data_IF_973902411541
#
_entry.id   IF_973902411541
#
_cell.length_a   1.000
_cell.length_b   1.000
_cell.length_c   1.000
_cell.angle_alpha   90.00
_cell.angle_beta   90.00
_cell.angle_gamma   90.00
#
_symmetry.space_group_name_H-M   'P 1'
#
loop_
_entity.id
_entity.type
_entity.pdbx_description
1 polymer ?
#
# COMPACT_ATOMS: atom_id res chain seq x y z
N UNK A 1 -40.27 53.09 4.92
CA UNK A 1 -38.78 52.46 5.73
C UNK A 1 -39.08 51.32 6.13
N UNK A 2 -39.08 50.29 5.92
CA UNK A 2 -38.86 49.45 7.44
C UNK A 2 -37.50 48.44 6.83
N UNK A 3 -36.80 47.99 7.79
CA UNK A 3 -36.00 47.30 7.40
C UNK A 3 -35.72 46.03 7.31
N UNK A 4 -35.11 45.33 6.36
CA UNK A 4 -34.66 43.52 6.64
C UNK A 4 -34.06 43.75 7.41
N UNK A 5 -34.58 42.23 8.41
CA UNK A 5 -33.65 41.78 9.35
C UNK A 5 -33.78 40.25 9.22
N UNK A 6 -32.66 40.04 8.91
CA UNK A 6 -32.42 38.29 8.33
C UNK A 6 -33.00 37.37 9.32
N UNK A 7 -33.22 36.09 8.40
CA UNK A 7 -33.81 35.06 8.72
C UNK A 7 -32.40 34.42 9.14
N UNK A 8 -32.90 33.82 10.50
CA UNK A 8 -32.08 32.49 10.74
C UNK A 8 -33.14 31.20 11.44
N UNK A 9 -33.51 30.46 10.53
CA UNK A 9 -34.07 29.10 10.69
C UNK A 9 -34.49 28.52 9.06
N UNK A 10 -33.11 28.06 8.69
CA UNK A 10 -33.06 27.60 7.49
C UNK A 10 -32.29 26.65 7.22
N UNK A 11 -32.28 25.10 8.46
CA UNK A 11 -32.06 23.81 8.14
C UNK A 11 -32.70 23.58 6.93
N UNK A 12 -31.85 23.82 5.41
CA UNK A 12 -32.71 23.42 4.33
C UNK A 12 -32.88 21.99 3.94
N UNK A 13 -34.34 21.57 3.65
CA UNK A 13 -34.33 20.69 2.60
C UNK A 13 -33.68 19.86 2.01
N UNK A 14 -32.86 20.73 1.75
CA UNK A 14 -31.35 19.97 0.89
C UNK A 14 -30.40 19.27 1.85
N UNK A 15 -29.97 19.32 3.24
CA UNK A 15 -29.55 18.86 4.27
C UNK A 15 -30.07 17.36 4.47
N UNK A 16 -31.40 17.14 4.30
CA UNK A 16 -32.26 16.10 4.66
C UNK A 16 -32.20 15.02 3.62
N UNK A 17 -31.88 15.71 2.56
CA UNK A 17 -32.27 15.18 1.39
C UNK A 17 -30.82 14.63 0.73
N UNK A 18 -29.48 15.27 1.20
CA UNK A 18 -28.33 15.23 0.91
C UNK A 18 -27.89 13.31 1.92
N UNK A 19 -28.79 13.85 3.19
CA UNK A 19 -28.44 12.96 4.07
C UNK A 19 -29.22 11.63 3.77
N UNK A 20 -29.97 11.45 3.03
CA UNK A 20 -30.57 10.15 2.25
C UNK A 20 -31.83 9.86 2.90
N UNK A 21 -32.96 10.43 2.99
CA UNK A 21 -34.14 10.33 3.14
C UNK A 21 -35.03 9.94 1.87
N UNK A 22 -35.62 9.22 1.31
CA UNK A 22 -35.77 8.53 0.45
C UNK A 22 -37.34 9.33 0.09
N UNK A 23 -38.40 9.06 0.70
CA UNK A 23 -40.05 9.43 0.22
C UNK A 23 -40.79 10.29 1.81
N UNK A 24 -41.89 10.67 1.34
CA UNK A 24 -42.46 11.36 2.11
C UNK A 24 -44.03 10.74 2.59
N UNK A 25 -43.90 10.58 4.10
CA UNK A 25 -44.89 9.77 4.28
C UNK A 25 -46.02 10.46 4.82
N UNK A 26 -47.28 10.15 4.50
CA UNK A 26 -48.70 10.83 4.95
C UNK A 26 -49.52 10.15 5.86
N UNK A 27 -49.65 10.68 7.07
CA UNK A 27 -51.02 10.45 7.88
C UNK A 27 -51.28 11.81 8.58
N UNK A 28 -52.48 12.12 7.12
CA UNK A 28 -53.21 13.31 8.11
C UNK A 28 -54.81 12.23 9.17
N UNK A 29 -54.95 13.20 10.09
CA UNK A 29 -56.23 12.39 10.75
C UNK A 29 -57.29 12.44 10.20
N UNK A 30 -57.61 11.32 9.49
CA UNK A 30 -58.95 11.30 8.90
C UNK A 30 -60.02 10.99 9.73
N UNK A 31 -59.84 11.33 11.09
CA UNK A 31 -60.69 10.87 12.48
C UNK A 31 -61.92 11.56 12.73
N UNK A 32 -62.37 12.70 11.58
CA UNK A 32 -63.90 13.22 11.96
C UNK A 32 -64.87 13.37 11.48
N UNK A 33 -65.51 12.16 11.51
CA UNK A 33 -66.79 12.31 10.56
C UNK A 33 -67.06 13.73 10.46
N UNK A 34 -67.31 14.05 9.33
CA UNK A 34 -68.11 15.70 8.72
C UNK A 34 -69.40 15.13 8.80
N UNK A 35 -70.37 15.57 9.44
CA UNK A 35 -71.99 15.07 9.21
C UNK A 35 -72.16 16.09 7.80
N UNK A 36 -72.46 14.78 6.83
CA UNK A 36 -72.87 15.04 5.59
C UNK A 36 -71.42 14.80 4.28
N UNK A 37 -70.75 14.54 4.82
CA UNK A 37 -69.60 13.74 3.61
C UNK A 37 -69.84 12.43 2.77
N UNK A 38 -69.73 12.08 1.81
CA UNK A 38 -69.95 10.81 1.28
C UNK A 38 -69.26 10.10 2.08
N UNK A 39 -69.01 8.24 2.35
CA UNK A 39 -68.16 7.35 3.35
C UNK A 39 -67.25 7.25 2.37
N UNK A 40 -65.82 8.12 2.29
CA UNK A 40 -65.07 8.01 1.21
C UNK A 40 -64.08 6.89 1.25
N UNK A 41 -64.57 5.47 0.89
CA UNK A 41 -63.77 4.07 1.07
C UNK A 41 -62.51 4.20 0.23
N UNK A 42 -62.62 5.18 -1.11
CA UNK A 42 -61.57 5.39 -1.89
C UNK A 42 -60.25 5.98 -1.11
N UNK A 43 -60.37 6.66 -0.17
CA UNK A 43 -59.33 7.39 0.71
C UNK A 43 -58.39 6.45 1.50
N UNK A 44 -59.45 5.41 2.38
CA UNK A 44 -58.65 4.62 3.01
C UNK A 44 -57.81 3.46 2.29
N UNK A 45 -58.33 3.13 1.04
CA UNK A 45 -58.08 2.14 -0.15
C UNK A 45 -56.82 2.80 -0.82
N UNK A 46 -56.94 4.07 -0.91
CA UNK A 46 -55.45 4.45 -1.10
C UNK A 46 -54.60 4.99 -0.49
N UNK A 47 -55.06 5.50 0.83
CA UNK A 47 -53.81 5.62 2.17
C UNK A 47 -53.27 3.73 2.43
N UNK A 48 -54.06 3.07 2.40
CA UNK A 48 -53.51 1.26 2.42
C UNK A 48 -52.34 1.57 1.25
N UNK A 49 -52.67 1.52 0.00
CA UNK A 49 -52.09 1.16 -1.05
C UNK A 49 -50.60 2.77 -0.74
N UNK A 50 -50.73 3.36 -0.57
CA UNK A 50 -49.35 4.06 -0.37
C UNK A 50 -48.64 3.73 1.23
N UNK A 51 -49.48 3.16 2.28
CA UNK A 51 -48.73 2.12 3.46
C UNK A 51 -48.09 1.26 2.51
N UNK A 52 -47.99 0.47 1.90
CA UNK A 52 -47.74 -1.03 1.81
C UNK A 52 -46.72 -0.77 0.71
N UNK A 53 -46.40 0.68 -0.15
CA UNK A 53 -45.51 0.55 -1.25
C UNK A 53 -44.36 1.62 -0.42
N UNK A 54 -44.43 1.47 0.80
CA UNK A 54 -43.55 2.82 1.41
C UNK A 54 -43.11 1.51 2.91
N UNK A 55 -42.91 0.51 2.44
CA UNK A 55 -42.87 -0.01 4.25
C UNK A 55 -41.41 -0.31 4.34
N UNK A 56 -40.58 0.21 3.39
CA UNK A 56 -38.85 -0.09 3.27
C UNK A 56 -38.46 0.65 3.36
N UNK A 57 -38.59 2.41 3.95
CA UNK A 57 -37.36 3.62 3.41
C UNK A 57 -38.14 4.82 4.99
N UNK A 58 -36.82 5.34 5.44
CA UNK A 58 -36.55 6.08 6.56
C UNK A 58 -37.35 7.58 6.19
N UNK A 59 -38.23 7.82 6.98
CA UNK A 59 -39.18 9.35 5.89
C UNK A 59 -38.95 10.45 7.51
N UNK A 60 -39.60 11.19 6.48
CA UNK A 60 -39.74 13.07 7.19
C UNK A 60 -41.06 12.82 6.67
N UNK A 61 -41.88 13.96 7.85
CA UNK A 61 -43.16 14.40 7.53
C UNK A 61 -43.73 15.73 7.29
N UNK A 62 -44.91 15.43 6.40
CA UNK A 62 -45.44 16.92 6.13
C UNK A 62 -47.40 16.60 6.05
N UNK A 63 -47.89 17.39 5.94
CA UNK A 63 -49.47 17.26 6.36
C UNK A 63 -50.69 18.17 5.44
N UNK A 64 -51.67 17.74 5.34
CA UNK A 64 -52.91 18.77 4.67
C UNK A 64 -53.41 20.05 5.48
N UNK A 65 -52.81 20.83 4.78
CA UNK A 65 -53.08 22.23 5.15
C UNK A 65 -54.91 23.02 5.29
N UNK A 66 -55.29 23.50 5.88
CA UNK A 66 -56.06 24.78 5.39
C UNK A 66 -55.29 25.52 4.88
N UNK A 67 -54.65 26.37 3.62
CA UNK A 67 -53.93 27.09 3.04
C UNK A 67 -53.93 28.61 4.18
N UNK A 68 -54.97 29.21 4.23
CA UNK A 68 -55.53 30.33 5.04
C UNK A 68 -55.49 30.04 6.30
N UNK A 69 -55.29 28.94 7.07
CA UNK A 69 -54.56 28.98 8.39
C UNK A 69 -52.98 29.34 8.69
N UNK A 70 -52.43 29.01 7.67
CA UNK A 70 -50.73 28.99 7.76
C UNK A 70 -50.23 30.35 6.89
N UNK A 71 -49.66 31.12 8.16
CA UNK A 71 -49.15 31.81 8.07
C UNK A 71 -47.67 32.20 8.00
N UNK A 72 -47.12 32.32 6.86
CA UNK A 72 -46.37 31.97 5.94
C UNK A 72 -45.71 31.69 4.54
N UNK A 73 -44.46 32.05 4.06
CA UNK A 73 -44.08 31.07 2.56
C UNK A 73 -44.04 29.93 2.49
N UNK A 74 -45.15 29.07 2.09
CA UNK A 74 -45.02 27.76 1.80
C UNK A 74 -44.16 27.28 0.46
N UNK A 75 -43.47 26.35 0.50
CA UNK A 75 -42.74 25.94 -0.86
C UNK A 75 -43.71 24.35 -1.33
N UNK A 76 -44.33 24.62 -1.93
CA UNK A 76 -45.20 23.97 -2.30
C UNK A 76 -44.21 22.23 -3.30
N UNK A 77 -44.53 21.36 -3.15
CA UNK A 77 -43.82 20.25 -3.71
C UNK A 77 -45.26 18.98 -3.72
N UNK A 78 -45.69 19.14 -4.97
CA UNK A 78 -46.40 18.00 -5.87
C UNK A 78 -47.82 17.22 -4.24
N UNK A 79 -47.84 17.59 -3.47
CA UNK A 79 -48.47 17.27 -2.86
C UNK A 79 -50.31 17.35 -3.16
N UNK A 80 -50.49 18.38 -3.85
CA UNK A 80 -51.46 19.06 -3.91
C UNK A 80 -52.16 18.45 -5.36
N UNK A 81 -51.35 17.48 -5.89
CA UNK A 81 -51.97 16.60 -6.68
C UNK A 81 -52.64 15.37 -6.77
N UNK A 82 -53.44 14.69 -5.28
CA UNK A 82 -53.46 13.37 -5.29
C UNK A 82 -54.55 13.40 -4.48
N UNK A 83 -55.29 14.68 -4.78
CA UNK A 83 -57.17 14.58 -4.24
C UNK A 83 -57.58 14.92 -5.64
N UNK A 84 -59.23 14.43 -5.98
CA UNK A 84 -59.71 14.71 -6.66
C UNK A 84 -60.13 16.55 -6.76
N UNK A 85 -60.37 16.79 -5.40
CA UNK A 85 -60.88 17.85 -4.94
C UNK A 85 -60.24 18.61 -4.25
N UNK A 86 -60.62 19.94 -4.02
CA UNK A 86 -59.48 21.22 -3.27
C UNK A 86 -61.04 21.86 -2.36
N UNK A 87 -60.73 21.85 -1.49
CA UNK A 87 -61.89 22.69 -0.67
C UNK A 87 -61.57 23.88 -0.04
N UNK A 88 -61.94 24.55 -0.04
CA UNK A 88 -62.32 25.82 0.33
C UNK A 88 -63.44 26.90 0.65
N UNK A 89 -63.49 27.02 2.58
CA UNK A 89 -64.71 27.96 2.78
C UNK A 89 -65.96 27.12 2.97
N UNK A 90 -65.67 25.68 2.82
CA UNK A 90 -67.30 25.06 3.15
C UNK A 90 -67.40 24.15 1.67
N UNK A 91 -66.63 24.77 0.33
CA UNK A 91 -67.39 24.39 -0.68
C UNK A 91 -66.30 23.36 -1.26
N UNK A 92 -66.74 22.37 -2.12
CA UNK A 92 -65.40 21.20 -2.70
C UNK A 92 -65.40 21.56 -4.33
N UNK A 93 -64.22 21.96 -4.80
CA UNK A 93 -64.34 22.16 -6.07
C UNK A 93 -63.32 21.23 -6.68
N UNK A 94 -63.38 20.75 -7.88
CA UNK A 94 -62.52 19.80 -8.79
C UNK A 94 -61.28 20.50 -8.65
N UNK A 95 -59.91 19.58 -8.75
CA UNK A 95 -59.11 20.27 -7.97
C UNK A 95 -58.08 19.77 -10.15
N UNK A 96 -57.96 21.34 -10.48
CA UNK A 96 -57.18 21.54 -11.64
C UNK A 96 -55.81 20.16 -12.06
N UNK A 97 -55.42 20.26 -10.96
CA UNK A 97 -53.95 19.79 -10.75
C UNK A 97 -54.09 18.26 -10.26
N UNK A 98 -55.18 17.63 -10.32
CA UNK A 98 -55.40 16.18 -9.81
C UNK A 98 -54.66 15.05 -10.94
N UNK A 99 -53.80 14.67 -10.42
CA UNK A 99 -53.11 13.11 -10.85
C UNK A 99 -53.89 12.09 -10.13
N UNK A 100 -53.72 11.31 -11.22
CA UNK A 100 -54.65 9.79 -10.80
C UNK A 100 -53.70 8.97 -9.85
N UNK A 101 -54.18 8.31 -9.15
CA UNK A 101 -53.46 7.35 -7.52
C UNK A 101 -52.55 6.81 -8.53
N UNK A 102 -52.96 5.80 -9.56
CA UNK A 102 -51.94 4.75 -10.38
C UNK A 102 -50.69 5.58 -10.85
N UNK A 103 -51.27 6.66 -11.61
CA UNK A 103 -50.53 7.19 -12.30
C UNK A 103 -49.38 7.76 -11.40
N UNK A 104 -49.94 8.78 -10.22
CA UNK A 104 -48.88 8.92 -8.94
C UNK A 104 -47.93 7.62 -8.64
N UNK A 105 -48.43 6.61 -8.23
CA UNK A 105 -48.00 5.42 -7.59
C UNK A 105 -46.29 4.81 -9.06
N UNK A 106 -47.13 5.20 -10.50
CA UNK A 106 -46.10 4.78 -10.98
C UNK A 106 -44.67 5.52 -11.11
N UNK A 107 -45.08 7.05 -10.79
CA UNK A 107 -43.92 7.70 -11.01
C UNK A 107 -43.36 7.96 -9.58
N UNK A 108 -44.16 7.26 -8.23
CA UNK A 108 -42.72 6.73 -7.29
C UNK A 108 -42.42 5.39 -7.05
N UNK A 109 -43.09 4.47 -7.88
CA UNK A 109 -42.04 3.73 -8.07
C UNK A 109 -40.92 3.70 -8.84
N UNK A 110 -40.86 4.62 -10.15
CA UNK A 110 -39.90 4.59 -11.19
C UNK A 110 -38.75 5.69 -10.37
N UNK A 111 -39.23 6.88 -9.43
CA UNK A 111 -38.36 7.42 -8.40
C UNK A 111 -37.42 6.79 -7.52
N UNK A 112 -38.23 5.51 -6.79
CA UNK A 112 -37.63 4.53 -6.37
C UNK A 112 -36.31 3.46 -6.13
N UNK A 113 -36.57 3.30 -8.09
CA UNK A 113 -36.05 2.25 -8.67
C UNK A 113 -34.60 3.13 -8.75
N UNK A 114 -34.81 4.34 -9.28
CA UNK A 114 -33.76 5.38 -10.20
C UNK A 114 -32.61 5.51 -8.70
N UNK A 115 -33.60 6.21 -7.67
CA UNK A 115 -32.51 6.02 -6.38
C UNK A 115 -31.76 4.96 -5.84
N UNK A 116 -32.73 3.79 -6.26
CA UNK A 116 -31.91 2.70 -5.37
C UNK A 116 -30.80 1.93 -6.34
N UNK A 117 -30.82 2.11 -7.68
CA UNK A 117 -30.11 1.73 -8.65
C UNK A 117 -28.70 2.46 -8.92
N UNK A 118 -29.10 4.10 -7.95
CA UNK A 118 -27.66 5.03 -8.19
C UNK A 118 -27.02 4.53 -6.92
N UNK A 119 -27.70 4.15 -5.69
CA UNK A 119 -26.97 4.01 -4.26
C UNK A 119 -26.48 2.91 -4.92
N UNK A 120 -26.87 1.40 -5.46
CA UNK A 120 -26.07 0.37 -5.51
C UNK A 120 -24.30 0.37 -6.06
N UNK A 121 -24.67 1.80 -7.55
CA UNK A 121 -23.61 2.10 -8.06
C UNK A 121 -22.77 2.98 -7.29
N UNK A 122 -22.88 3.89 -6.64
CA UNK A 122 -22.58 4.41 -5.32
C UNK A 122 -21.69 3.33 -4.51
N UNK A 123 -22.24 2.82 -4.15
CA UNK A 123 -21.83 1.71 -2.63
C UNK A 123 -20.61 0.65 -3.36
N UNK A 124 -20.94 0.31 -4.66
CA UNK A 124 -20.03 -0.80 -5.37
C UNK A 124 -18.85 -0.20 -5.93
N UNK A 125 -18.89 1.83 -5.50
CA UNK A 125 -17.59 2.19 -6.19
C UNK A 125 -16.85 2.22 -5.19
N UNK A 126 -17.45 2.80 -4.55
CA UNK A 126 -16.73 3.41 -2.55
C UNK A 126 -16.44 1.69 -1.99
N UNK A 127 -16.55 0.74 -2.25
CA UNK A 127 -16.16 -0.43 -1.96
C UNK A 127 -14.90 -0.54 -2.66
N UNK A 128 -14.84 -0.79 -3.92
CA UNK A 128 -13.94 -1.07 -5.07
C UNK A 128 -12.76 0.36 -4.40
N UNK A 129 -13.23 1.43 -4.53
CA UNK A 129 -12.03 2.02 -4.10
C UNK A 129 -11.53 1.92 -2.96
N UNK A 130 -12.16 1.63 -2.09
CA UNK A 130 -11.68 1.32 -0.38
C UNK A 130 -10.50 -0.03 -0.34
N UNK A 131 -11.21 -0.58 -1.82
CA UNK A 131 -10.32 -2.13 -1.71
C UNK A 131 -9.20 -2.14 -2.38
N UNK A 132 -9.39 -1.13 -3.42
CA UNK A 132 -7.76 -0.86 -4.35
C UNK A 132 -6.96 0.04 -3.24
N UNK A 133 -7.16 1.39 -2.62
CA UNK A 133 -6.24 1.68 -2.02
C UNK A 133 -5.77 1.11 -0.81
N UNK A 134 -6.65 -0.27 0.25
CA UNK A 134 -6.33 -0.78 0.86
C UNK A 134 -4.97 -1.91 0.68
N UNK A 135 -5.29 -2.14 -0.38
CA UNK A 135 -4.35 -3.12 -1.66
C UNK A 135 -2.92 -2.59 -2.02
N UNK A 136 -3.67 -1.24 -2.67
CA UNK A 136 -2.42 -0.32 -2.97
C UNK A 136 -0.90 0.27 -1.61
N UNK A 137 -1.95 0.42 -0.82
CA UNK A 137 -0.94 0.97 0.77
C UNK A 137 -0.66 -0.31 1.24
N UNK A 138 -1.59 -1.18 1.44
CA UNK A 138 -0.57 -2.46 2.28
C UNK A 138 0.22 -2.84 1.75
N UNK A 139 0.42 -2.83 0.72
CA UNK A 139 2.10 -3.61 -0.26
C UNK A 139 3.19 -3.11 0.55
N UNK A 140 3.74 -5.11 0.49
CA UNK A 140 4.93 -4.87 1.12
C UNK A 140 6.30 -4.00 -0.13
N UNK A 141 6.13 -3.93 -1.34
CA UNK A 141 6.88 -3.08 -2.36
C UNK A 141 6.23 -2.21 -2.07
N UNK A 142 7.30 -1.10 -3.30
CA UNK A 142 7.20 0.12 -3.59
C UNK A 142 6.12 0.32 -5.03
N UNK A 143 5.01 0.89 -4.68
CA UNK A 143 4.29 1.02 -5.77
C UNK A 143 4.38 2.38 -6.56
N UNK A 144 4.30 2.91 -7.46
CA UNK A 144 4.07 4.19 -7.95
C UNK A 144 3.16 4.52 -9.31
N UNK A 145 2.10 5.40 -9.23
CA UNK A 145 1.95 5.63 -10.25
C UNK A 145 2.18 6.76 -11.49
N UNK A 146 2.01 6.88 -12.62
CA UNK A 146 2.94 8.24 -13.32
C UNK A 146 2.52 8.58 -14.61
N UNK A 147 2.78 9.60 -15.07
CA UNK A 147 1.71 10.41 -16.13
C UNK A 147 2.45 9.52 -17.13
N UNK A 148 2.68 9.93 -18.80
CA UNK A 148 3.34 9.92 -19.67
C UNK A 148 4.75 10.73 -19.99
N UNK A 149 5.07 11.59 -18.97
CA UNK A 149 6.26 12.29 -18.68
C UNK A 149 6.94 11.25 -17.96
N UNK A 150 6.49 10.16 -17.05
CA UNK A 150 7.04 9.79 -15.99
C UNK A 150 7.26 10.43 -14.34
N UNK A 151 6.46 11.29 -14.20
CA UNK A 151 6.17 11.94 -12.94
C UNK A 151 5.20 11.32 -12.15
N UNK A 152 5.31 11.22 -11.21
CA UNK A 152 4.97 10.54 -10.11
C UNK A 152 3.00 11.39 -9.61
N UNK A 153 2.35 10.69 -10.20
CA UNK A 153 0.92 11.29 -9.75
C UNK A 153 0.13 10.16 -8.17
N UNK A 154 0.72 9.11 -8.16
CA UNK A 154 0.75 8.50 -6.66
C UNK A 154 1.80 7.68 -6.16
N UNK A 155 1.76 7.39 -5.06
CA UNK A 155 2.67 6.79 -4.51
C UNK A 155 2.11 5.94 -3.27
N UNK A 156 2.31 4.35 -3.25
CA UNK A 156 2.28 3.89 -2.09
C UNK A 156 3.27 4.55 -0.50
N UNK A 157 2.89 4.06 0.38
CA UNK A 157 3.36 4.04 1.88
C UNK A 157 4.99 3.49 1.62
N UNK A 158 4.85 2.31 1.67
CA UNK A 158 6.27 1.67 0.96
C UNK A 158 6.86 2.03 0.28
N UNK A 159 6.47 2.70 -1.15
CA UNK A 159 7.41 3.08 -2.21
C UNK A 159 8.22 4.54 -1.03
N UNK A 160 7.45 5.50 -0.50
CA UNK A 160 8.07 6.86 -0.07
C UNK A 160 8.65 6.59 1.09
N UNK A 161 8.86 5.47 2.17
CA UNK A 161 9.48 4.60 2.79
C UNK A 161 11.00 3.85 2.33
N UNK A 162 11.00 3.61 0.88
CA UNK A 162 12.15 2.82 0.48
C UNK A 162 12.87 3.87 0.06
N UNK A 163 12.41 4.92 -0.22
CA UNK A 163 13.31 5.97 -0.77
C UNK A 163 13.50 7.56 -0.04
N UNK A 164 13.04 7.41 0.96
CA UNK A 164 12.56 8.33 1.80
C UNK A 164 12.68 10.10 1.11
N UNK A 165 11.64 9.73 0.51
CA UNK A 165 10.49 10.80 0.43
C UNK A 165 9.18 10.76 0.50
N UNK A 166 8.72 12.02 1.42
CA UNK A 166 7.24 12.59 1.30
C UNK A 166 6.67 12.05 0.28
N UNK A 167 5.17 11.68 0.23
CA UNK A 167 4.31 12.06 -0.69
C UNK A 167 4.21 13.30 -1.50
N UNK A 168 4.25 14.20 -0.62
CA UNK A 168 4.25 15.80 -1.36
C UNK A 168 5.47 16.12 -2.10
N UNK A 169 6.47 15.73 -1.95
CA UNK A 169 8.11 15.80 -2.37
C UNK A 169 7.64 15.23 -3.81
N UNK A 170 7.35 13.68 -3.52
CA UNK A 170 7.27 13.01 -5.11
C UNK A 170 6.19 13.50 -5.67
N UNK A 171 5.51 14.50 -5.69
CA UNK A 171 4.23 14.66 -6.81
C UNK A 171 5.39 16.25 -7.27
N UNK A 172 6.12 16.40 -7.14
CA UNK A 172 7.32 17.40 -7.33
C UNK A 172 8.27 16.39 -8.49
N UNK A 173 8.36 15.15 -8.05
CA UNK A 173 9.50 14.72 -9.17
C UNK A 173 8.78 13.53 -9.89
N UNK A 174 10.08 12.69 -10.82
CA UNK A 174 10.10 12.00 -11.77
C UNK A 174 10.61 10.72 -11.49
N UNK A 175 10.68 9.79 -12.18
CA UNK A 175 11.71 8.34 -11.69
C UNK A 175 13.08 8.83 -12.45
N UNK A 176 13.08 10.18 -13.36
CA UNK A 176 14.09 10.83 -13.86
C UNK A 176 15.36 11.39 -12.77
N UNK A 177 14.47 12.16 -12.17
CA UNK A 177 15.15 12.67 -10.36
C UNK A 177 15.82 11.63 -9.66
N UNK A 178 15.27 11.08 -9.72
CA UNK A 178 15.81 9.36 -8.26
C UNK A 178 16.26 8.44 -9.18
N UNK A 179 16.52 7.99 -10.37
CA UNK A 179 17.17 7.15 -11.15
C UNK A 179 18.92 7.76 -11.40
N UNK A 180 19.26 6.35 -11.15
CA UNK A 180 20.91 7.22 -10.96
C UNK A 180 21.30 7.01 -12.26
N UNK A 181 22.57 8.18 -13.10
CA UNK A 181 22.90 8.92 -13.80
C UNK A 181 22.81 7.53 -14.85
N UNK A 182 23.72 6.94 -14.66
CA UNK A 182 24.33 5.60 -15.61
C UNK A 182 23.09 4.66 -15.58
N UNK A 183 22.03 4.01 -15.39
CA UNK A 183 20.88 3.43 -15.48
C UNK A 183 19.95 4.27 -15.89
N UNK A 184 19.54 5.55 -16.09
CA UNK A 184 18.81 6.77 -16.85
C UNK A 184 18.47 6.61 -18.08
N UNK A 185 19.18 6.54 -19.14
CA UNK A 185 19.61 6.22 -20.34
C UNK A 185 18.57 4.98 -20.69
N UNK A 186 19.27 3.93 -20.23
CA UNK A 186 18.26 2.73 -20.50
C UNK A 186 16.76 3.08 -19.67
N UNK A 187 16.64 3.25 -18.80
CA UNK A 187 15.13 3.58 -18.49
C UNK A 187 14.15 4.33 -18.75
N UNK A 188 14.93 5.98 -19.38
CA UNK A 188 14.32 6.78 -20.30
C UNK A 188 13.86 5.93 -22.01
N UNK A 189 14.69 5.01 -22.23
CA UNK A 189 13.95 4.12 -23.69
C UNK A 189 13.27 3.21 -23.40
N UNK A 190 13.53 2.33 -22.17
CA UNK A 190 12.45 1.77 -21.91
C UNK A 190 10.90 2.13 -21.28
N UNK A 191 10.86 3.39 -21.01
CA UNK A 191 10.10 4.04 -20.92
C UNK A 191 8.93 4.30 -21.67
N UNK A 192 10.34 4.91 -22.80
CA UNK A 192 9.79 6.04 -23.59
C UNK A 192 8.67 4.42 -24.90
N UNK A 193 9.70 3.70 -24.88
CA UNK A 193 8.61 2.45 -25.62
C UNK A 193 7.28 1.95 -25.05
N UNK A 194 7.43 1.94 -23.73
CA UNK A 194 6.32 1.51 -23.15
C UNK A 194 4.95 2.25 -23.36
N UNK A 195 4.85 3.89 -23.10
CA UNK A 195 4.38 4.97 -23.35
C UNK A 195 3.78 4.95 -24.48
N UNK A 196 4.84 4.69 -25.66
CA UNK A 196 4.50 4.59 -27.50
C UNK A 196 4.08 3.39 -27.78
N UNK A 197 3.72 2.36 -26.54
CA UNK A 197 3.17 1.10 -27.03
C UNK A 197 4.13 0.30 -28.07
N UNK A 198 5.24 0.53 -28.18
CA UNK A 198 5.89 -0.56 -28.50
C UNK A 198 6.38 -1.58 -27.87
N UNK A 199 5.78 -1.74 -26.11
CA UNK A 199 5.81 -2.74 -25.25
C UNK A 199 4.86 -2.57 -24.53
N UNK A 200 4.19 -3.56 -23.81
CA UNK A 200 3.25 -3.16 -22.40
C UNK A 200 3.79 -3.40 -21.40
N UNK A 201 5.25 -4.34 -20.98
CA UNK A 201 5.61 -4.01 -19.82
C UNK A 201 7.64 -4.13 -19.86
N UNK A 202 7.97 -3.93 -18.83
CA UNK A 202 9.40 -3.87 -18.58
C UNK A 202 9.59 -4.27 -17.37
N UNK A 203 10.89 -5.22 -17.36
CA UNK A 203 11.84 -5.04 -16.16
C UNK A 203 12.76 -4.59 -16.48
N UNK A 204 13.21 -4.23 -15.39
CA UNK A 204 14.92 -3.87 -14.88
C UNK A 204 14.98 -3.51 -13.55
N UNK A 205 16.29 -4.15 -13.89
CA UNK A 205 17.37 -3.52 -12.43
C UNK A 205 18.21 -2.53 -12.15
N UNK A 206 17.90 -1.71 -11.43
CA UNK A 206 18.65 -0.47 -11.15
C UNK A 206 18.69 0.45 -10.28
N UNK A 207 19.52 1.32 -10.21
CA UNK A 207 20.10 1.92 -8.60
C UNK A 207 18.82 3.35 -8.71
N UNK A 208 18.20 3.29 -7.46
CA UNK A 208 18.19 4.44 -7.30
C UNK A 208 18.77 5.76 -6.35
N UNK A 209 18.60 6.94 -6.32
CA UNK A 209 19.33 7.78 -5.34
C UNK A 209 18.24 8.06 -4.46
N UNK A 210 18.33 7.66 -3.32
CA UNK A 210 17.46 7.78 -2.04
C UNK A 210 17.94 9.34 -1.16
N UNK A 211 16.56 10.13 -1.00
CA UNK A 211 16.47 11.66 -0.52
C UNK A 211 17.83 11.65 0.44
N UNK A 212 18.29 10.75 1.49
CA UNK A 212 19.18 10.97 2.04
C UNK A 212 21.15 11.02 1.09
N UNK A 213 21.13 9.96 0.13
CA UNK A 213 22.04 10.28 -1.02
C UNK A 213 22.04 9.21 -1.36
N UNK A 214 22.17 8.17 -0.18
CA UNK A 214 22.39 6.71 -0.45
C UNK A 214 21.68 5.59 -1.66
N UNK A 215 22.25 4.44 -2.28
CA UNK A 215 22.23 4.06 -3.48
C UNK A 215 21.03 2.93 -2.78
N UNK A 216 19.80 2.81 -3.45
CA UNK A 216 19.16 1.65 -3.27
C UNK A 216 19.15 0.44 -4.79
N UNK A 217 19.32 -0.59 -4.87
CA UNK A 217 19.54 -1.22 -5.64
C UNK A 217 18.01 -1.72 -6.08
N UNK A 218 17.09 -1.49 -6.91
CA UNK A 218 15.51 -1.91 -7.42
C UNK A 218 15.65 -2.82 -8.31
N UNK A 219 14.68 -4.03 -8.21
CA UNK A 219 13.90 -4.65 -9.06
C UNK A 219 12.63 -3.74 -9.97
N UNK A 220 12.46 -2.95 -10.87
CA UNK A 220 11.86 -2.78 -11.04
C UNK A 220 10.51 -3.11 -12.50
N UNK A 221 9.33 -3.64 -11.85
CA UNK A 221 8.46 -4.03 -12.99
C UNK A 221 7.50 -2.46 -13.42
N UNK A 222 7.15 -2.30 -14.75
CA UNK A 222 6.59 -1.27 -14.68
C UNK A 222 5.93 -1.29 -16.48
N UNK A 223 4.57 -1.48 -15.69
CA UNK A 223 3.24 -1.79 -17.08
C UNK A 223 2.75 -0.47 -17.54
N UNK A 224 2.00 -0.38 -18.56
CA UNK A 224 1.07 0.88 -19.16
C UNK A 224 0.00 0.26 -19.11
N UNK A 225 -1.01 1.62 -18.94
CA UNK A 225 -2.54 1.07 -18.72
C UNK A 225 -3.08 1.82 -19.48
N UNK A 226 -4.41 1.59 -20.02
CA UNK A 226 -4.63 2.20 -21.42
C UNK A 226 -5.89 1.63 -21.20
N UNK A 227 -6.83 2.83 -21.84
CA UNK A 227 -8.03 2.46 -22.01
C UNK A 227 -8.55 1.63 -23.06
N UNK A 228 -10.19 1.32 -23.19
CA UNK A 228 -10.75 0.41 -24.23
C UNK A 228 -10.16 0.86 -25.74
N UNK A 229 -9.61 2.36 -25.82
CA UNK A 229 -9.36 2.52 -27.44
C UNK A 229 -7.87 2.30 -27.52
N UNK A 230 -7.19 1.55 -26.56
CA UNK A 230 -5.77 1.68 -26.61
C UNK A 230 -4.94 2.84 -26.27
N UNK A 231 -5.41 3.77 -25.82
CA UNK A 231 -4.82 5.34 -25.73
C UNK A 231 -4.23 5.16 -24.46
N UNK A 232 -2.95 5.52 -24.12
CA UNK A 232 -2.19 5.52 -22.60
C UNK A 232 -2.95 6.29 -21.51
N UNK A 233 -2.95 5.91 -20.59
CA UNK A 233 -3.93 6.23 -19.29
C UNK A 233 -2.34 7.00 -18.42
N UNK A 234 -1.84 5.90 -17.80
CA UNK A 234 -0.71 5.86 -16.57
C UNK A 234 0.56 4.53 -17.21
N UNK A 235 1.46 5.05 -15.75
CA UNK A 235 2.32 3.82 -15.89
C UNK A 235 2.03 3.10 -14.52
N UNK A 236 1.85 2.15 -14.29
CA UNK A 236 1.94 1.70 -12.97
C UNK A 236 3.49 0.68 -12.80
N UNK A 237 3.93 1.00 -11.51
CA UNK A 237 5.19 0.33 -11.30
C UNK A 237 5.14 -0.22 -9.81
N UNK A 238 5.98 -1.37 -9.99
CA UNK A 238 6.56 -2.50 -8.77
C UNK A 238 7.72 -1.83 -8.48
N UNK A 239 8.15 -1.71 -6.98
CA UNK A 239 9.83 -1.59 -7.10
C UNK A 239 9.83 -2.56 -5.73
N UNK A 240 10.89 -3.42 -6.36
CA UNK A 240 11.52 -4.63 -4.94
C UNK A 240 12.83 -4.04 -4.88
N UNK A 241 12.93 -3.94 -3.24
CA UNK A 241 14.51 -3.77 -3.07
C UNK A 241 15.03 -5.04 -2.92
N UNK A 242 16.45 -4.91 -3.71
CA UNK A 242 17.48 -6.50 -3.91
C UNK A 242 18.70 -5.73 -4.00
N UNK A 243 18.79 -5.04 -2.84
CA UNK A 243 20.18 -4.32 -2.24
C UNK A 243 20.85 -5.85 -1.58
N UNK A 244 20.07 -5.88 -0.62
CA UNK A 244 20.63 -7.51 -0.04
C UNK A 244 21.18 -8.57 -0.65
N UNK A 245 20.12 -8.97 -1.99
CA UNK A 245 20.63 -9.74 -3.18
C UNK A 245 21.86 -9.13 -3.64
N UNK A 246 21.88 -8.54 -4.29
CA UNK A 246 22.98 -7.62 -4.94
C UNK A 246 24.66 -7.59 -4.08
N UNK A 247 24.13 -7.40 -3.17
CA UNK A 247 25.52 -7.12 -2.06
C UNK A 247 25.85 -9.35 -1.63
N UNK A 248 25.07 -9.80 -1.65
CA UNK A 248 25.26 -11.44 -1.47
C UNK A 248 26.10 -11.92 -3.20
N UNK A 249 25.57 -11.41 -4.22
CA UNK A 249 25.79 -11.43 -5.50
C UNK A 249 27.34 -10.92 -5.96
N UNK A 250 27.60 -9.57 -5.01
CA UNK A 250 29.25 -9.00 -5.08
C UNK A 250 30.37 -10.13 -4.33
N UNK A 251 29.75 -10.55 -3.26
CA UNK A 251 30.36 -10.97 -2.30
C UNK A 251 30.91 -12.57 -2.67
N UNK A 252 30.14 -13.11 -3.64
CA UNK A 252 29.87 -14.20 -4.57
C UNK A 252 31.11 -14.43 -5.68
N UNK A 253 30.59 -13.18 -6.22
CA UNK A 253 31.70 -12.69 -7.66
C UNK A 253 33.16 -12.14 -7.16
N UNK A 254 33.43 -11.61 -5.78
CA UNK A 254 34.94 -11.37 -5.08
C UNK A 254 35.57 -12.89 -5.03
N UNK A 255 34.53 -13.73 -4.11
CA UNK A 255 35.04 -14.75 -3.79
C UNK A 255 35.83 -15.67 -5.32
N UNK A 256 35.14 -16.17 -6.36
CA UNK A 256 35.16 -16.22 -7.58
C UNK A 256 36.48 -15.87 -8.00
N UNK A 257 36.26 -14.16 -8.84
CA UNK A 257 37.14 -13.41 -9.11
C UNK A 257 38.80 -13.86 -8.52
N UNK A 258 38.50 -13.65 -7.58
CA UNK A 258 39.56 -14.12 -6.50
C UNK A 258 39.90 -15.75 -7.08
N UNK A 259 39.45 -16.31 -7.12
CA UNK A 259 39.48 -17.73 -7.14
C UNK A 259 40.47 -18.13 -8.34
N UNK A 260 40.14 -17.07 -9.44
CA UNK A 260 40.36 -17.58 -10.86
C UNK A 260 41.16 -16.28 -11.17
N UNK A 261 42.45 -15.02 -10.21
CA UNK A 261 42.74 -13.71 -10.98
C UNK A 261 44.31 -14.31 -10.13
N UNK A 262 44.23 -14.56 -8.86
CA UNK A 262 45.26 -14.83 -7.95
C UNK A 262 46.47 -15.59 -7.78
N UNK A 263 47.43 -16.27 -8.31
CA UNK A 263 48.40 -17.51 -7.95
C UNK A 263 48.66 -16.98 -6.70
N UNK A 264 48.44 -17.63 -5.22
CA UNK A 264 49.64 -17.53 -4.04
C UNK A 264 49.37 -17.11 -3.24
N UNK A 265 49.79 -16.73 -1.84
CA UNK A 265 49.47 -15.76 -0.37
C UNK A 265 48.74 -15.31 -0.42
N UNK A 266 48.82 -14.18 -1.65
CA UNK A 266 47.72 -13.04 -1.82
C UNK A 266 46.31 -12.79 -1.72
N UNK A 267 46.03 -14.02 -2.46
CA UNK A 267 44.77 -14.35 -2.51
C UNK A 267 44.13 -14.24 -1.32
N UNK A 268 44.87 -14.88 -0.14
CA UNK A 268 44.27 -15.47 0.89
C UNK A 268 44.01 -13.87 1.88
N UNK A 269 44.70 -12.85 1.88
CA UNK A 269 44.69 -11.33 2.21
C UNK A 269 43.49 -10.64 1.49
N UNK A 270 43.60 -10.55 0.23
CA UNK A 270 42.37 -10.09 -0.18
C UNK A 270 40.83 -11.06 0.12
N UNK A 271 40.79 -12.38 0.08
CA UNK A 271 39.75 -12.96 0.57
C UNK A 271 39.35 -12.13 1.83
N UNK A 272 40.25 -12.88 3.06
CA UNK A 272 39.85 -12.06 4.05
C UNK A 272 39.87 -10.96 4.79
N UNK A 273 40.18 -10.05 3.77
CA UNK A 273 39.74 -8.14 3.63
C UNK A 273 37.85 -8.18 3.48
N UNK A 274 38.07 -9.04 2.41
CA UNK A 274 36.77 -8.85 1.49
C UNK A 274 35.60 -9.39 1.79
N UNK A 275 36.23 -10.80 3.19
CA UNK A 275 34.95 -11.55 3.88
C UNK A 275 34.62 -10.18 5.06
N UNK A 276 35.49 -9.70 5.65
CA UNK A 276 35.87 -9.18 6.94
C UNK A 276 34.59 -7.76 6.35
N UNK A 277 34.54 -7.11 5.76
CA UNK A 277 33.79 -5.75 4.96
C UNK A 277 32.64 -6.30 4.35
N UNK A 278 32.80 -7.31 4.05
CA UNK A 278 31.06 -7.70 3.59
C UNK A 278 30.04 -8.12 4.33
N UNK A 279 31.01 -8.87 5.59
CA UNK A 279 30.16 -9.63 6.86
C UNK A 279 30.11 -7.92 7.88
N UNK A 280 30.78 -6.66 7.77
CA UNK A 280 30.87 -6.02 8.72
C UNK A 280 31.71 -6.57 10.41
N UNK A 281 32.51 -7.65 10.40
CA UNK A 281 33.32 -7.76 11.56
C UNK A 281 34.73 -7.68 11.31
N UNK A 282 35.00 -7.87 12.53
CA UNK A 282 36.10 -7.04 12.89
C UNK A 282 36.99 -7.68 12.71
N UNK A 283 36.93 -8.93 12.79
CA UNK A 283 38.19 -9.87 12.63
C UNK A 283 38.05 -10.93 11.80
N UNK A 284 38.89 -10.89 10.67
CA UNK A 284 38.75 -12.48 9.87
C UNK A 284 40.36 -12.92 9.29
N UNK A 285 39.79 -14.41 9.23
CA UNK A 285 41.26 -15.10 9.10
C UNK A 285 41.09 -16.31 8.27
N UNK A 286 41.70 -16.86 7.42
CA UNK A 286 41.64 -18.19 7.13
C UNK A 286 42.61 -18.90 8.01
N UNK A 287 42.93 -20.25 8.19
CA UNK A 287 44.23 -20.54 8.28
C UNK A 287 43.99 -22.02 7.64
N UNK A 288 45.78 -22.58 7.46
CA UNK A 288 45.51 -23.83 6.83
C UNK A 288 46.31 -24.49 8.14
N UNK A 289 46.25 -26.20 8.15
CA UNK A 289 46.78 -27.11 8.72
C UNK A 289 48.05 -27.48 8.68
N UNK A 290 48.80 -27.05 9.18
CA UNK A 290 50.02 -27.24 9.12
C UNK A 290 51.14 -28.88 9.76
N UNK A 291 50.39 -29.92 10.34
CA UNK A 291 50.87 -31.21 10.39
C UNK A 291 49.56 -32.36 10.07
N UNK A 292 49.74 -33.17 10.18
CA UNK A 292 48.75 -34.78 9.59
C UNK A 292 48.00 -34.98 11.20
N UNK A 293 48.59 -34.54 11.72
CA UNK A 293 47.86 -34.85 13.05
C UNK A 293 46.62 -33.82 13.26
N UNK A 294 46.50 -32.46 12.70
CA UNK A 294 45.77 -31.47 12.56
C UNK A 294 45.37 -30.51 13.79
N UNK A 295 46.42 -31.03 14.91
CA UNK A 295 46.32 -30.21 16.09
C UNK A 295 46.89 -28.88 16.15
N UNK A 296 47.76 -28.74 14.91
CA UNK A 296 48.18 -27.22 14.68
C UNK A 296 47.94 -26.69 13.49
N UNK A 297 47.44 -24.84 12.95
CA UNK A 297 47.37 -24.38 12.21
C UNK A 297 48.11 -22.78 12.26
N UNK A 298 48.28 -22.54 11.09
CA UNK A 298 48.65 -21.50 10.52
C UNK A 298 48.33 -20.54 9.69
N UNK A 299 47.99 -19.28 10.75
CA UNK A 299 47.35 -18.31 9.58
C UNK A 299 47.56 -18.00 7.96
N UNK A 300 46.71 -18.08 7.23
CA UNK A 300 47.37 -17.49 5.74
C UNK A 300 47.22 -16.32 5.37
N UNK A 301 45.72 -15.41 6.09
CA UNK A 301 46.13 -13.94 6.34
C UNK A 301 45.16 -13.41 7.40
N UNK A 302 45.34 -12.41 8.13
CA UNK A 302 44.39 -12.37 9.56
C UNK A 302 44.14 -10.55 9.28
N UNK A 303 42.90 -10.15 9.39
CA UNK A 303 42.48 -8.82 9.21
C UNK A 303 42.40 -9.04 10.26
N UNK A 304 42.37 -7.39 11.14
CA UNK A 304 42.34 -6.75 12.43
C UNK A 304 41.62 -5.27 12.48
N UNK A 305 40.48 -5.36 11.39
CA UNK A 305 39.45 -4.43 11.71
C UNK A 305 39.97 -3.28 10.36
N UNK A 306 41.21 -2.75 10.71
CA UNK A 306 42.00 -1.46 9.69
C UNK A 306 42.85 -1.98 9.05
N UNK A 307 43.57 -2.98 9.10
CA UNK A 307 44.80 -3.70 8.36
C UNK A 307 44.99 -5.28 8.85
N UNK A 308 46.17 -5.80 8.00
CA UNK A 308 46.22 -7.26 8.30
C UNK A 308 47.51 -7.76 9.38
N UNK A 309 47.02 -8.67 10.18
CA UNK A 309 48.32 -9.11 11.26
C UNK A 309 49.12 -10.32 10.93
N UNK A 310 50.54 -10.27 12.07
CA UNK A 310 50.99 -10.85 11.52
C UNK A 310 50.47 -12.68 11.33
N UNK A 311 50.85 -13.69 10.12
CA UNK A 311 50.76 -14.86 10.40
C UNK A 311 51.39 -15.95 11.48
N UNK A 312 50.27 -16.35 12.33
CA UNK A 312 50.85 -16.91 13.48
C UNK A 312 50.40 -18.32 13.10
N UNK A 313 51.12 -19.28 14.00
CA UNK A 313 50.79 -20.46 14.39
C UNK A 313 50.54 -20.83 15.58
N UNK A 314 49.47 -21.78 15.78
CA UNK A 314 48.92 -21.91 16.96
C UNK A 314 48.35 -23.29 17.21
N UNK A 315 48.08 -23.72 18.41
CA UNK A 315 47.50 -25.03 18.92
C UNK A 315 46.07 -24.87 19.07
N UNK A 316 44.73 -25.91 18.42
CA UNK A 316 43.85 -25.32 17.92
C UNK A 316 42.80 -26.50 19.60
N UNK A 317 43.22 -27.00 20.74
CA UNK A 317 42.94 -27.38 21.89
C UNK A 317 43.09 -26.08 22.16
N UNK A 318 41.57 -26.12 22.72
CA UNK A 318 41.05 -25.44 23.70
C UNK A 318 40.54 -24.08 23.37
N UNK A 319 40.70 -23.74 21.54
CA UNK A 319 40.29 -23.02 20.69
C UNK A 319 38.74 -23.41 19.98
N UNK A 320 38.12 -22.69 19.71
CA UNK A 320 36.55 -22.80 18.62
C UNK A 320 36.79 -23.51 17.84
N UNK A 321 37.86 -23.06 17.24
CA UNK A 321 38.76 -23.65 16.05
C UNK A 321 38.93 -25.28 15.62
N UNK A 322 39.37 -25.89 16.92
CA UNK A 322 38.79 -27.19 17.17
C UNK A 322 37.90 -27.94 16.26
N UNK A 323 36.17 -27.55 16.89
CA UNK A 323 35.41 -28.25 16.11
C UNK A 323 34.91 -28.28 14.61
N UNK A 324 35.67 -26.99 13.89
CA UNK A 324 35.66 -26.13 13.10
C UNK A 324 36.65 -27.57 11.80
N UNK A 325 37.70 -27.75 12.51
CA UNK A 325 38.82 -28.74 11.71
C UNK A 325 38.42 -29.99 11.89
N UNK A 326 37.30 -30.42 12.43
CA UNK A 326 36.74 -32.11 12.42
C UNK A 326 35.46 -31.74 11.40
N UNK A 327 35.50 -30.62 11.21
CA UNK A 327 34.15 -30.52 9.94
C UNK A 327 32.89 -29.71 9.64
N UNK A 328 32.64 -29.05 11.03
CA UNK A 328 31.59 -28.39 11.69
C UNK A 328 31.67 -27.09 11.93
N UNK A 329 30.30 -26.49 11.10
CA UNK A 329 30.08 -25.21 11.01
C UNK A 329 29.92 -24.85 12.51
N UNK A 330 30.92 -24.09 13.25
CA UNK A 330 30.58 -23.65 14.32
C UNK A 330 30.19 -22.14 14.67
N UNK A 331 29.11 -22.09 15.16
CA UNK A 331 28.52 -20.75 15.40
C UNK A 331 28.32 -20.26 16.69
N UNK A 332 29.00 -19.17 17.66
CA UNK A 332 28.76 -18.92 19.02
C UNK A 332 28.70 -16.75 18.67
N UNK A 333 27.27 -16.45 19.39
CA UNK A 333 26.41 -15.44 18.69
C UNK A 333 27.05 -14.76 20.26
N UNK A 334 27.34 -15.10 21.10
CA UNK A 334 27.72 -14.07 22.68
C UNK A 334 28.71 -15.15 23.53
N UNK A 335 29.24 -14.37 24.14
CA UNK A 335 29.70 -15.35 25.80
C UNK A 335 31.22 -16.02 25.08
N UNK A 336 31.58 -15.91 23.88
CA UNK A 336 32.94 -16.94 23.38
C UNK A 336 34.07 -16.96 24.78
N UNK A 337 34.37 -16.32 25.48
CA UNK A 337 35.58 -15.95 26.13
C UNK A 337 35.68 -16.66 27.24
N UNK A 338 33.95 -16.82 27.99
CA UNK A 338 33.53 -17.62 28.53
C UNK A 338 33.42 -19.78 28.04
N UNK A 339 33.37 -19.35 27.52
CA UNK A 339 32.81 -20.92 26.13
C UNK A 339 34.04 -20.97 26.06
N UNK A 340 35.21 -20.50 26.21
CA UNK A 340 37.13 -20.74 25.49
C UNK A 340 37.97 -20.10 26.68
N UNK A 341 37.80 -20.34 28.01
CA UNK A 341 38.66 -20.01 28.97
C UNK A 341 40.17 -20.23 29.14
N UNK A 342 40.04 -21.07 28.51
CA UNK A 342 41.88 -21.45 28.09
C UNK A 342 42.67 -20.39 27.19
N UNK A 343 41.79 -20.12 25.93
CA UNK A 343 42.14 -19.44 24.87
C UNK A 343 42.54 -17.77 25.20
N UNK A 344 43.67 -17.40 25.50
CA UNK A 344 44.13 -15.99 25.72
C UNK A 344 44.41 -14.95 24.68
N UNK A 345 44.94 -15.84 23.61
CA UNK A 345 44.13 -14.93 22.59
C UNK A 345 43.13 -13.96 22.39
N UNK A 346 41.75 -15.09 22.56
CA UNK A 346 40.31 -14.59 22.04
C UNK A 346 39.83 -13.37 22.70
N UNK A 347 40.60 -13.05 24.40
CA UNK A 347 40.48 -12.25 25.46
C UNK A 347 41.14 -10.98 25.10
N UNK A 348 42.32 -11.47 24.14
CA UNK A 348 43.38 -10.27 24.19
C UNK A 348 42.29 -9.32 22.65
N UNK A 349 42.04 -10.22 22.00
CA UNK A 349 41.42 -9.71 20.42
C UNK A 349 40.05 -9.69 21.34
N UNK A 350 39.61 -9.86 22.19
CA UNK A 350 38.41 -8.75 22.59
C UNK A 350 37.18 -9.58 22.05
N UNK A 351 37.27 -10.66 21.55
CA UNK A 351 36.65 -11.35 20.57
C UNK A 351 35.28 -11.86 21.52
N UNK A 352 33.88 -11.21 21.21
CA UNK A 352 32.50 -11.68 21.95
C UNK A 352 31.55 -12.77 21.49
N UNK A 353 31.91 -13.13 19.88
CA UNK A 353 31.21 -13.88 19.36
C UNK A 353 32.41 -14.72 17.93
N UNK A 354 31.89 -15.46 17.47
CA UNK A 354 32.96 -16.27 16.55
C UNK A 354 31.90 -17.18 15.73
N UNK A 355 31.84 -16.87 14.25
CA UNK A 355 31.75 -18.06 13.39
C UNK A 355 32.92 -18.43 12.40
N UNK A 356 33.18 -20.05 12.59
CA UNK A 356 33.92 -20.61 11.87
C UNK A 356 33.62 -21.87 11.31
N UNK A 357 33.77 -21.55 9.71
CA UNK A 357 33.22 -22.51 8.46
C UNK A 357 34.97 -23.53 7.98
N UNK A 358 34.82 -25.06 8.06
CA UNK A 358 35.65 -25.70 7.32
C UNK A 358 35.84 -25.35 5.99
N UNK A 359 36.96 -25.37 5.25
CA UNK A 359 37.77 -25.06 3.90
C UNK A 359 38.07 -26.26 3.67
N UNK A 360 37.38 -27.05 2.25
CA UNK A 360 37.42 -28.21 2.02
C UNK A 360 38.06 -28.47 1.09
N UNK A 361 39.64 -29.17 0.72
CA UNK A 361 40.10 -29.60 -0.58
C UNK A 361 39.11 -30.18 -1.99
N UNK A 362 38.87 -30.12 -3.18
CA UNK A 362 38.88 -30.62 -4.05
C UNK A 362 38.59 -32.61 -3.88
N UNK A 363 38.80 -32.72 -2.89
CA UNK A 363 38.80 -34.27 -2.58
C UNK A 363 38.12 -33.95 -1.37
N UNK A 364 37.48 -32.84 -0.91
CA UNK A 364 36.79 -33.67 0.22
C UNK A 364 37.18 -33.32 2.22
N UNK A 365 38.68 -33.61 2.10
CA UNK A 365 39.32 -33.67 3.63
C UNK A 365 39.28 -31.94 3.37
N UNK A 366 39.60 -31.77 5.20
CA UNK A 366 39.19 -29.85 5.63
C UNK A 366 40.71 -29.59 5.54
N UNK A 367 40.84 -29.07 5.08
CA UNK A 367 42.37 -28.29 5.00
C UNK A 367 42.60 -27.21 5.53
N UNK A 368 41.37 -26.75 6.35
CA UNK A 368 41.81 -25.75 7.05
C UNK A 368 40.18 -24.85 7.87
N UNK A 369 40.64 -23.95 8.15
CA UNK A 369 39.13 -23.24 8.27
C UNK A 369 39.38 -21.13 8.24
N UNK A 370 37.92 -21.10 7.68
CA UNK A 370 37.90 -19.86 7.61
C UNK A 370 37.03 -19.23 8.80
N UNK A 371 37.38 -18.22 9.74
CA UNK A 371 36.46 -17.72 10.79
C UNK A 371 36.58 -16.34 10.65
N UNK A 372 35.08 -15.98 11.27
CA UNK A 372 34.81 -14.08 11.02
C UNK A 372 34.27 -14.17 12.44
#
# INVERSE_FOLDING_TARGET
MIRRQTSSQGASTEQAIADGAPLIRLLGNIGWRKLNWPDDEDLLAFEAKITAATEHFPCVVVCMYDLHALSGPIVHHGAFETHPLIVHERSAHKNPYYVPTDMFLEHLEAIAVDISERRRAEGALRKSEERFRTLFESAPIGISINDAEGKFIQSNESFQNLLQYSDDEFKGLSFRDITLAEDLAESKRLFGELVGGKRKRFRVEKRYRKKNGDILWANTNCSAVRDASGKFIYTFAMIEDISQRKRAEATLRAITEGTAAVIGSEFFYSLVRHLAEALQVQYAFITECTDETKMRVRTLAFWRGENFGENVEYLLCGTPCQKVIDGDVCCYPDRLQALFPEDKDLATLGAESYLGVPLRSSSGSVLGHGSR
#
